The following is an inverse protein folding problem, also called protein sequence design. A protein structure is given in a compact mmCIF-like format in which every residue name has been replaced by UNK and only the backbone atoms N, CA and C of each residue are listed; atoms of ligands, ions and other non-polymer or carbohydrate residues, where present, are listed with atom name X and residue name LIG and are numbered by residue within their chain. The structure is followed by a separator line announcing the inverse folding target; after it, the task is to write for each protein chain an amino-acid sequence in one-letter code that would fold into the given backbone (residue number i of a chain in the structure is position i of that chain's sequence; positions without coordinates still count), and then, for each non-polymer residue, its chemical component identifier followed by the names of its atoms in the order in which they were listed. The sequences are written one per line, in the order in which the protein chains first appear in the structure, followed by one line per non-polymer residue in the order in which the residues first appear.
data_IF_173605583322
#
_entry.id   IF_173605583322
#
_cell.length_a   1.000
_cell.length_b   1.000
_cell.length_c   1.000
_cell.angle_alpha   90.00
_cell.angle_beta   90.00
_cell.angle_gamma   90.00
#
_symmetry.space_group_name_H-M   'P 1'
#
loop_
_entity.id
_entity.type
_entity.pdbx_description
1 polymer ?
#
# COMPACT_ATOMS: atom_id res chain seq x y z
N UNK A 1 9.58 10.14 -29.67
CA UNK A 1 9.57 10.39 -28.88
C UNK A 1 10.06 9.56 -27.90
N UNK A 2 11.20 9.47 -26.68
CA UNK A 2 11.75 8.21 -26.62
C UNK A 2 11.92 8.87 -24.51
N UNK A 3 11.19 7.68 -23.87
CA UNK A 3 11.43 8.24 -22.72
C UNK A 3 12.11 6.81 -21.85
N UNK A 4 12.96 7.28 -21.01
CA UNK A 4 13.82 6.63 -20.57
C UNK A 4 13.32 6.81 -18.91
N UNK A 5 13.73 5.80 -17.81
CA UNK A 5 13.84 5.76 -16.70
C UNK A 5 14.05 7.22 -16.04
N UNK A 6 15.35 7.42 -16.31
CA UNK A 6 15.55 9.05 -15.56
C UNK A 6 14.57 10.19 -15.64
N UNK A 7 13.92 10.23 -16.88
CA UNK A 7 12.89 11.13 -17.18
C UNK A 7 12.01 11.13 -15.89
N UNK A 8 11.08 9.91 -15.49
CA UNK A 8 10.40 9.43 -14.57
C UNK A 8 10.76 9.62 -13.08
N UNK A 9 12.29 9.46 -12.92
CA UNK A 9 12.91 9.71 -11.76
C UNK A 9 12.79 11.44 -11.73
N UNK A 10 13.15 11.90 -12.40
CA UNK A 10 13.03 13.76 -12.69
C UNK A 10 11.99 14.42 -12.11
N UNK A 11 10.80 14.03 -13.02
CA UNK A 11 9.26 14.53 -12.58
C UNK A 11 9.06 14.42 -11.37
N UNK A 12 9.59 12.98 -10.71
CA UNK A 12 9.11 12.26 -9.02
C UNK A 12 9.56 13.40 -8.30
N UNK A 13 11.50 13.20 -8.47
CA UNK A 13 12.30 14.02 -7.80
C UNK A 13 11.62 15.53 -7.71
N UNK A 14 11.53 16.07 -8.68
CA UNK A 14 11.13 17.98 -8.32
C UNK A 14 9.83 18.15 -8.01
N UNK A 15 8.47 17.03 -8.31
CA UNK A 15 7.60 17.13 -7.58
C UNK A 15 8.06 16.81 -5.94
N UNK A 16 7.96 15.71 -5.54
CA UNK A 16 8.73 15.54 -4.29
C UNK A 16 9.25 16.56 -3.26
N UNK A 17 10.56 17.22 -4.01
CA UNK A 17 11.43 18.19 -4.02
C UNK A 17 10.98 19.71 -3.92
N UNK A 18 9.85 19.87 -4.85
CA UNK A 18 9.12 20.64 -4.74
C UNK A 18 9.85 22.24 -5.66
N UNK A 19 11.17 21.61 -6.15
CA UNK A 19 11.90 22.70 -6.85
C UNK A 19 13.20 21.67 -7.38
N UNK A 20 14.07 22.40 -8.56
CA UNK A 20 14.97 21.76 -9.38
C UNK A 20 16.14 21.35 -7.96
N UNK A 21 16.56 22.21 -7.33
CA UNK A 21 17.50 22.43 -6.37
C UNK A 21 17.66 21.08 -5.46
N UNK A 22 16.64 21.05 -4.70
CA UNK A 22 16.45 20.31 -3.95
C UNK A 22 16.36 19.03 -4.42
N UNK A 23 16.07 18.65 -5.98
CA UNK A 23 15.22 17.87 -6.75
C UNK A 23 16.75 16.57 -7.20
N UNK A 24 17.72 18.12 -7.97
CA UNK A 24 19.20 17.69 -8.32
C UNK A 24 20.13 17.30 -7.00
N UNK A 25 20.07 17.87 -5.34
CA UNK A 25 20.53 17.30 -4.81
C UNK A 25 20.17 15.78 -3.86
N UNK A 26 19.30 15.84 -4.39
CA UNK A 26 18.46 14.22 -3.81
C UNK A 26 18.63 12.89 -5.11
N UNK A 27 18.74 13.63 -6.14
CA UNK A 27 19.48 12.96 -7.36
C UNK A 27 20.83 13.17 -7.42
N UNK A 28 22.06 13.39 -6.62
CA UNK A 28 23.17 13.49 -7.13
C UNK A 28 23.63 14.09 -8.36
N UNK A 29 23.21 14.67 -8.54
CA UNK A 29 23.19 15.57 -9.94
C UNK A 29 23.42 17.51 -9.72
N UNK A 30 23.42 18.05 -10.75
CA UNK A 30 23.57 19.53 -10.42
C UNK A 30 22.90 19.90 -10.98
N UNK A 31 22.14 21.16 -10.47
CA UNK A 31 21.23 21.43 -10.80
C UNK A 31 20.83 22.28 -12.15
N UNK A 32 21.60 22.34 -12.93
CA UNK A 32 21.98 22.28 -14.52
C UNK A 32 21.78 21.15 -15.44
N UNK A 33 22.44 20.15 -15.15
CA UNK A 33 21.96 18.67 -15.66
C UNK A 33 20.84 18.39 -15.20
N UNK A 34 19.71 18.19 -14.52
CA UNK A 34 18.51 18.66 -14.14
C UNK A 34 17.89 19.10 -14.89
N UNK A 35 18.01 20.75 -14.92
CA UNK A 35 17.48 21.36 -15.51
C UNK A 35 17.63 21.05 -17.53
N UNK A 36 18.65 20.68 -17.58
CA UNK A 36 18.76 20.47 -18.92
C UNK A 36 18.13 19.36 -19.48
N UNK A 37 17.69 18.16 -18.75
CA UNK A 37 17.27 16.80 -18.89
C UNK A 37 16.21 17.02 -19.16
N UNK A 38 15.11 17.95 -18.36
CA UNK A 38 13.97 18.56 -17.90
C UNK A 38 13.44 18.91 -19.80
N UNK A 39 14.52 20.50 -19.57
CA UNK A 39 14.07 20.93 -20.91
C UNK A 39 14.12 20.05 -22.39
N UNK A 40 15.05 19.00 -22.19
CA UNK A 40 15.07 17.93 -23.13
C UNK A 40 14.16 17.06 -23.19
N UNK A 41 13.40 17.29 -22.68
CA UNK A 41 11.95 15.96 -22.45
C UNK A 41 10.87 17.14 -22.97
N UNK A 42 10.88 17.96 -22.64
CA UNK A 42 9.81 18.85 -23.26
C UNK A 42 10.19 19.03 -24.11
N UNK A 43 11.25 19.64 -25.03
CA UNK A 43 11.28 20.17 -26.51
C UNK A 43 11.55 18.52 -26.99
N UNK A 44 11.02 17.37 -26.88
CA UNK A 44 10.97 15.88 -27.07
C UNK A 44 9.78 15.88 -27.38
N UNK A 45 9.42 16.17 -26.12
CA UNK A 45 7.53 15.65 -25.97
C UNK A 45 6.93 17.21 -26.42
N UNK A 46 7.29 18.19 -26.99
CA UNK A 46 6.51 18.98 -27.97
C UNK A 46 5.47 19.83 -26.93
N UNK A 47 5.74 19.53 -25.97
CA UNK A 47 4.79 20.41 -24.76
C UNK A 47 5.50 20.37 -23.14
N UNK A 48 5.28 21.55 -22.58
CA UNK A 48 5.71 22.10 -21.45
C UNK A 48 5.15 21.52 -20.35
N UNK A 49 6.33 20.32 -19.19
CA UNK A 49 5.71 19.58 -18.29
C UNK A 49 5.71 20.36 -16.97
N UNK A 50 6.04 21.56 -16.86
CA UNK A 50 5.99 23.12 -16.25
C UNK A 50 5.98 23.98 -16.12
N UNK A 51 4.71 24.59 -15.42
CA UNK A 51 4.27 26.02 -15.29
C UNK A 51 5.35 26.96 -15.42
N UNK A 52 5.75 27.75 -16.21
CA UNK A 52 6.51 28.78 -16.47
C UNK A 52 6.33 29.80 -15.43
N UNK A 53 7.04 30.31 -14.98
CA UNK A 53 7.48 31.42 -13.74
C UNK A 53 6.64 31.59 -12.84
N UNK A 54 6.07 29.85 -11.80
CA UNK A 54 5.56 30.15 -10.99
C UNK A 54 7.16 29.87 -9.74
N UNK A 55 6.31 30.17 -8.58
CA UNK A 55 7.08 29.83 -7.37
C UNK A 55 5.87 29.51 -5.89
N UNK A 56 6.14 28.84 -5.66
CA UNK A 56 7.19 27.30 -5.99
C UNK A 56 6.57 26.80 -7.85
N UNK A 57 7.90 26.21 -8.08
CA UNK A 57 7.82 25.39 -9.24
C UNK A 57 6.25 24.11 -9.33
N UNK A 58 5.72 24.89 -10.19
CA UNK A 58 4.81 23.67 -10.26
C UNK A 58 4.56 22.71 -11.93
N UNK A 59 4.10 21.42 -11.91
CA UNK A 59 3.97 20.66 -12.98
C UNK A 59 2.53 21.24 -13.44
N UNK A 60 2.69 21.61 -15.00
CA UNK A 60 1.12 21.61 -16.15
C UNK A 60 0.42 20.52 -15.69
N UNK A 61 -0.68 20.00 -16.98
CA UNK A 61 -1.32 19.14 -17.06
C UNK A 61 -0.81 18.37 -17.74
N UNK A 62 0.57 18.47 -18.52
CA UNK A 62 1.36 17.26 -18.96
C UNK A 62 2.26 16.53 -18.24
N UNK A 63 2.80 17.65 -17.48
CA UNK A 63 3.40 16.95 -16.52
C UNK A 63 2.99 16.34 -15.03
N UNK A 64 1.59 16.43 -14.92
CA UNK A 64 0.78 15.75 -14.15
C UNK A 64 0.87 14.36 -14.34
N UNK A 65 0.05 14.11 -15.61
CA UNK A 65 0.15 12.84 -16.63
C UNK A 65 1.35 11.99 -16.92
N UNK A 66 2.76 12.62 -16.68
CA UNK A 66 3.80 12.26 -17.02
C UNK A 66 4.66 11.73 -15.33
N UNK A 67 4.24 12.73 -14.53
CA UNK A 67 3.90 12.04 -12.74
C UNK A 67 3.31 10.94 -12.66
N UNK A 68 1.89 10.57 -13.12
CA UNK A 68 1.45 9.90 -13.11
C UNK A 68 1.83 8.31 -13.28
N UNK A 69 2.78 9.14 -14.52
CA UNK A 69 3.26 7.33 -15.18
C UNK A 69 4.18 7.28 -13.95
N UNK A 70 4.58 8.06 -13.99
CA UNK A 70 6.34 7.74 -12.82
C UNK A 70 5.95 7.00 -11.76
N UNK A 71 4.56 7.73 -11.21
CA UNK A 71 4.43 6.77 -9.95
C UNK A 71 3.60 5.55 -9.99
N UNK A 72 3.62 4.95 -11.35
CA UNK A 72 3.06 3.45 -11.39
C UNK A 72 4.16 2.71 -12.05
N UNK A 73 5.10 3.39 -13.01
CA UNK A 73 6.70 2.53 -12.98
C UNK A 73 7.71 2.82 -12.75
N UNK A 74 8.12 3.73 -11.97
CA UNK A 74 8.95 3.69 -10.43
C UNK A 74 8.92 2.33 -9.69
N UNK A 75 7.89 1.91 -9.22
CA UNK A 75 7.66 0.96 -7.92
C UNK A 75 7.56 -0.25 -9.18
N UNK A 76 7.32 -0.60 -10.32
CA UNK A 76 7.88 -2.33 -10.69
C UNK A 76 8.73 -2.34 -11.50
N UNK A 77 10.06 -1.33 -11.44
CA UNK A 77 11.35 -1.70 -11.66
C UNK A 77 11.35 -1.43 -10.21
N UNK A 78 11.43 -1.13 -9.23
CA UNK A 78 12.14 -1.10 -8.08
C UNK A 78 12.27 -2.48 -6.83
N UNK A 79 10.51 -3.07 -7.69
CA UNK A 79 10.33 -4.29 -7.29
C UNK A 79 11.11 -5.67 -8.53
N UNK A 80 11.00 -4.97 -8.75
CA UNK A 80 12.12 -6.07 -9.92
C UNK A 80 13.50 -6.01 -10.00
N UNK A 81 14.21 -4.73 -9.60
CA UNK A 81 15.47 -4.56 -8.64
C UNK A 81 15.94 -5.22 -7.29
N UNK A 82 14.65 -5.36 -6.57
CA UNK A 82 14.76 -6.20 -5.80
C UNK A 82 14.95 -7.78 -5.89
N UNK A 83 13.67 -8.30 -6.48
CA UNK A 83 13.80 -9.89 -6.62
C UNK A 83 15.12 -10.25 -7.43
N UNK A 84 15.43 -9.34 -8.24
CA UNK A 84 17.29 -9.67 -8.36
C UNK A 84 17.92 -9.83 -7.14
N UNK A 85 17.68 -9.01 -6.55
CA UNK A 85 18.85 -8.85 -5.64
C UNK A 85 18.51 -9.93 -4.77
N UNK A 86 17.39 -9.90 -4.26
CA UNK A 86 16.81 -11.59 -3.42
C UNK A 86 17.05 -12.64 -4.24
N UNK A 87 17.01 -13.24 -5.58
CA UNK A 87 18.10 -14.17 -6.51
C UNK A 87 19.37 -14.39 -5.98
N UNK A 88 19.82 -13.11 -5.74
CA UNK A 88 21.30 -13.25 -6.37
C UNK A 88 22.20 -13.65 -4.36
N UNK A 89 21.02 -13.45 -4.03
CA UNK A 89 21.37 -14.07 -2.28
C UNK A 89 21.05 -15.23 -2.31
N UNK A 90 20.60 -15.99 -2.91
CA UNK A 90 19.74 -17.32 -2.76
C UNK A 90 18.39 -17.55 -1.64
N UNK A 91 18.14 -16.04 -1.72
CA UNK A 91 16.84 -15.99 -1.00
C UNK A 91 15.92 -16.46 -1.72
N UNK A 92 15.39 -17.15 -1.08
CA UNK A 92 14.07 -18.21 -2.29
C UNK A 92 13.11 -17.60 -1.91
N UNK A 93 12.02 -16.49 -2.84
CA UNK A 93 10.57 -16.39 -2.26
C UNK A 93 10.13 -15.42 -1.62
N UNK A 94 9.28 -14.99 -1.60
CA UNK A 94 8.73 -13.87 -1.40
C UNK A 94 7.32 -14.46 -1.35
N UNK A 95 7.12 -13.84 0.21
CA UNK A 95 5.24 -13.87 0.84
C UNK A 95 4.75 -12.56 0.99
N UNK A 96 3.67 -12.13 0.12
CA UNK A 96 3.48 -10.87 0.37
C UNK A 96 2.11 -11.30 0.85
N UNK A 97 2.05 -10.67 2.01
CA UNK A 97 0.39 -11.14 2.94
C UNK A 97 -0.08 -9.67 3.44
N UNK A 98 -1.47 -9.88 3.49
CA UNK A 98 -2.53 -8.21 3.19
C UNK A 98 -3.13 -8.99 4.25
N UNK A 99 -3.63 -8.08 4.75
CA UNK A 99 -4.56 -8.44 6.37
C UNK A 99 -5.50 -7.58 6.53
N UNK A 100 -6.84 -7.60 6.66
CA UNK A 100 -8.27 -6.66 6.69
C UNK A 100 -9.36 -7.11 8.01
N UNK A 101 -8.26 -8.12 8.72
CA UNK A 101 -8.88 -8.26 10.18
C UNK A 101 -7.75 -7.91 11.23
N UNK A 102 -8.55 -7.16 11.79
CA UNK A 102 -7.39 -6.69 12.84
C UNK A 102 -7.16 -7.47 13.90
N UNK A 103 -7.97 -8.60 14.27
CA UNK A 103 -8.05 -9.63 15.22
C UNK A 103 -6.98 -10.95 15.00
N UNK A 104 -7.07 -10.46 13.16
CA UNK A 104 -5.53 -11.45 12.75
C UNK A 104 -4.38 -11.72 13.07
N UNK A 105 -3.54 -10.46 14.09
CA UNK A 105 -2.53 -10.49 14.52
C UNK A 105 -1.92 -11.14 15.63
N UNK A 106 -2.71 -11.77 16.77
CA UNK A 106 -2.27 -11.97 17.71
C UNK A 106 -2.02 -13.62 17.08
N UNK A 107 -2.96 -14.57 16.44
CA UNK A 107 -2.36 -15.89 15.91
C UNK A 107 -1.37 -15.94 14.65
N UNK A 108 -1.66 -14.82 13.96
CA UNK A 108 -0.80 -14.91 12.66
C UNK A 108 0.32 -14.89 13.38
N UNK A 109 1.15 -13.55 14.00
CA UNK A 109 2.43 -13.54 14.26
C UNK A 109 3.26 -15.06 14.54
N UNK A 110 2.62 -15.61 15.43
CA UNK A 110 2.74 -16.45 16.04
C UNK A 110 3.25 -17.68 14.98
N UNK A 111 2.51 -17.85 13.99
CA UNK A 111 2.08 -18.39 12.82
C UNK A 111 3.54 -18.24 11.94
N UNK A 112 3.61 -16.71 11.60
CA UNK A 112 4.85 -16.60 10.75
C UNK A 112 6.12 -16.64 11.32
N UNK A 113 6.40 -16.77 12.54
CA UNK A 113 7.40 -17.10 13.42
C UNK A 113 8.05 -18.46 12.70
N UNK A 114 6.77 -19.39 13.33
CA UNK A 114 7.28 -20.56 13.04
C UNK A 114 7.40 -20.63 11.08
N UNK A 115 6.98 -20.31 10.46
CA UNK A 115 7.27 -20.41 9.25
C UNK A 115 8.36 -19.98 9.18
N UNK A 116 9.12 -18.55 9.35
CA UNK A 116 10.45 -17.80 8.85
C UNK A 116 11.47 -18.98 9.42
N UNK A 117 11.34 -19.88 10.51
CA UNK A 117 11.85 -20.68 11.07
C UNK A 117 12.49 -22.11 10.23
N UNK A 118 11.10 -22.17 9.47
CA UNK A 118 11.53 -23.76 8.80
C UNK A 118 11.62 -22.88 6.85
N UNK A 119 11.40 -22.19 6.76
CA UNK A 119 11.62 -21.66 5.41
C UNK A 119 12.69 -20.07 5.33
N UNK A 120 13.89 -20.22 6.41
CA UNK A 120 14.68 -18.96 6.54
C UNK A 120 14.94 -18.16 4.89
N UNK A 121 15.00 -18.51 3.68
CA UNK A 121 15.34 -18.13 2.37
C UNK A 121 14.21 -17.61 2.19
N UNK A 122 12.64 -17.46 2.52
CA UNK A 122 11.35 -16.74 2.21
C UNK A 122 11.60 -15.55 2.52
N UNK A 123 11.39 -14.03 2.30
CA UNK A 123 11.14 -13.10 3.27
C UNK A 123 9.48 -12.82 3.01
N UNK A 124 9.05 -12.57 4.41
CA UNK A 124 7.85 -12.36 4.60
C UNK A 124 7.35 -10.69 4.79
N UNK A 125 6.67 -10.57 3.72
CA UNK A 125 6.52 -8.83 3.90
C UNK A 125 4.47 -8.76 4.07
N UNK A 126 4.51 -8.11 5.10
CA UNK A 126 2.68 -7.70 5.55
C UNK A 126 2.80 -6.59 5.23
N UNK A 127 1.79 -5.72 4.45
CA UNK A 127 1.38 -4.56 4.31
C UNK A 127 -0.13 -4.50 4.55
N UNK A 128 0.33 -3.65 5.59
CA UNK A 128 -0.88 -3.24 6.59
C UNK A 128 -2.00 -1.89 6.40
N UNK A 129 -1.17 -1.80 5.21
CA UNK A 129 -1.88 -0.38 4.65
C UNK A 129 -3.13 -0.40 3.31
N UNK A 130 -3.51 -1.91 3.51
CA UNK A 130 -4.47 -2.82 2.45
C UNK A 130 -5.73 -2.50 2.59
N UNK A 131 -5.99 -2.21 3.63
CA UNK A 131 -7.43 -2.92 4.90
C UNK A 131 -8.63 -2.86 4.12
N UNK A 132 -8.68 -1.74 3.11
CA UNK A 132 -9.69 -1.18 1.95
C UNK A 132 -9.61 -1.68 0.68
N UNK A 133 -8.59 -2.38 0.50
CA UNK A 133 -7.65 -2.83 -0.99
C UNK A 133 -7.17 -4.58 -1.11
N UNK A 134 -7.46 -4.79 0.15
CA UNK A 134 -6.43 -6.17 -0.34
C UNK A 134 -6.96 -7.31 -1.13
N UNK A 135 -8.41 -7.40 -1.34
CA UNK A 135 -9.03 -8.41 -2.21
C UNK A 135 -8.56 -7.81 -3.49
N UNK A 136 -8.70 -6.34 -4.32
CA UNK A 136 -8.13 -5.92 -5.43
C UNK A 136 -6.79 -6.09 -5.70
N UNK A 137 -5.57 -5.72 -4.56
CA UNK A 137 -4.81 -5.70 -4.82
C UNK A 137 -3.93 -7.74 -4.38
N UNK A 138 -4.98 -8.18 -4.78
CA UNK A 138 -4.80 -9.62 -4.45
C UNK A 138 -5.27 -10.25 -6.08
N UNK A 139 -6.52 -9.41 -6.79
CA UNK A 139 -6.78 -9.59 -8.17
C UNK A 139 -5.35 -9.19 -9.28
N UNK A 140 -4.84 -8.11 -8.88
CA UNK A 140 -3.40 -7.80 -9.30
C UNK A 140 -1.91 -8.06 -9.33
N UNK A 141 -2.05 -9.41 -8.48
CA UNK A 141 -1.28 -10.02 -7.86
C UNK A 141 0.00 -9.04 -7.18
N UNK A 142 -0.54 -7.55 -6.98
CA UNK A 142 0.55 -6.91 -5.91
C UNK A 142 0.53 -8.02 -4.61
N UNK A 143 0.08 -8.69 -3.91
CA UNK A 143 0.17 -9.54 -2.75
C UNK A 143 -0.10 -10.61 -3.01
N UNK A 144 0.04 -11.62 -2.31
CA UNK A 144 -0.20 -13.76 -2.93
C UNK A 144 -0.82 -14.04 -1.93
N UNK A 145 -1.11 -13.75 -0.61
CA UNK A 145 -2.27 -13.95 0.22
C UNK A 145 -3.30 -12.77 1.03
N UNK A 146 -4.34 -13.05 1.38
CA UNK A 146 -5.41 -12.49 1.92
C UNK A 146 -5.66 -12.86 3.20
N UNK A 147 -5.56 -12.41 4.28
CA UNK A 147 -6.06 -12.66 5.55
C UNK A 147 -7.68 -11.71 5.67
N UNK A 148 -8.71 -12.01 5.86
CA UNK A 148 -9.98 -11.85 5.80
C UNK A 148 -11.21 -12.33 6.64
N UNK A 149 -11.98 -11.70 7.23
CA UNK A 149 -13.53 -12.34 7.66
C UNK A 149 -14.41 -12.51 6.62
N UNK A 150 -14.27 -11.59 5.91
CA UNK A 150 -15.45 -11.80 5.06
C UNK A 150 -15.20 -12.02 3.73
N UNK A 151 -15.54 -13.70 3.69
CA UNK A 151 -15.48 -14.10 2.32
C UNK A 151 -16.17 -13.62 1.30
N UNK A 152 -16.08 -13.14 -0.39
CA UNK A 152 -16.81 -12.54 -1.12
C UNK A 152 -16.57 -13.74 -2.19
N UNK A 153 -17.75 -13.37 -3.28
CA UNK A 153 -17.69 -14.33 -4.12
C UNK A 153 -16.89 -13.68 -5.23
N UNK A 154 -15.61 -13.54 -5.76
CA UNK A 154 -14.71 -13.07 -7.09
C UNK A 154 -14.03 -13.84 -7.62
N UNK A 155 -14.23 -13.92 -8.70
CA UNK A 155 -13.77 -14.34 -10.07
C UNK A 155 -12.28 -14.49 -10.06
N UNK A 156 -11.22 -15.71 -10.12
CA UNK A 156 -10.08 -15.71 -9.55
C UNK A 156 -9.76 -16.04 -8.87
N UNK A 157 -10.49 -15.85 -7.62
CA UNK A 157 -9.59 -15.53 -5.74
C UNK A 157 -10.72 -17.19 -5.19
N UNK A 158 -10.04 -18.12 -4.77
CA UNK A 158 -10.05 -18.99 -3.88
C UNK A 158 -10.57 -18.68 -2.25
N UNK A 159 -11.28 -18.77 -1.36
CA UNK A 159 -11.37 -18.45 -0.06
C UNK A 159 -11.14 -19.47 0.71
N UNK A 160 -9.77 -20.13 1.79
CA UNK A 160 -10.08 -21.65 2.50
C UNK A 160 -10.40 -20.70 4.12
N UNK A 161 -11.04 -21.28 4.35
CA UNK A 161 -11.35 -20.85 5.51
C UNK A 161 -10.26 -21.86 6.55
N UNK A 162 -10.08 -21.35 7.54
CA UNK A 162 -8.78 -21.00 8.61
C UNK A 162 -9.52 -21.56 9.78
N UNK A 163 -10.18 -21.20 10.26
CA UNK A 163 -11.26 -21.30 11.93
C UNK A 163 -12.42 -20.40 12.04
N UNK A 164 -13.20 -20.36 12.65
CA UNK A 164 -14.10 -19.62 13.33
C UNK A 164 -13.62 -18.72 14.62
N UNK A 165 -13.88 -17.36 14.71
CA UNK A 165 -14.10 -16.58 15.67
C UNK A 165 -15.16 -16.00 16.24
N UNK A 166 -15.44 -15.73 17.63
CA UNK A 166 -16.40 -14.96 17.62
C UNK A 166 -16.27 -13.86 18.52
N UNK A 167 -17.00 -12.69 17.90
CA UNK A 167 -17.12 -11.51 18.73
C UNK A 167 -17.85 -11.50 19.94
N UNK A 168 -17.36 -10.71 20.93
CA UNK A 168 -17.73 -10.89 21.97
C UNK A 168 -17.81 -9.34 22.88
N UNK A 169 -19.18 -9.07 23.80
CA UNK A 169 -19.43 -7.56 24.05
C UNK A 169 -18.38 -7.82 25.65
N UNK A 170 -17.77 -6.45 25.27
CA UNK A 170 -16.52 -6.11 26.09
C UNK A 170 -17.40 -4.94 26.81
N UNK A 171 -17.78 -4.67 28.28
CA UNK A 171 -18.32 -3.48 29.18
C UNK A 171 -17.37 -3.82 30.28
N UNK A 172 -17.48 -2.19 30.82
CA UNK A 172 -17.13 -1.90 32.65
C UNK A 172 -18.06 -3.13 33.36
N UNK A 173 -17.79 -3.66 34.45
CA UNK A 173 -17.89 -4.68 35.38
C UNK A 173 -19.19 -3.88 35.87
N UNK A 174 -19.44 -2.38 35.78
CA UNK A 174 -20.76 -1.82 36.59
C UNK A 174 -21.57 -1.68 35.40
N UNK A 175 -21.21 -1.88 34.08
CA UNK A 175 -22.31 -1.61 32.81
C UNK A 175 -23.75 -2.65 33.38
N UNK A 176 -25.18 -1.44 33.11
CA UNK A 176 -26.16 -2.56 33.36
C UNK A 176 -26.26 -3.97 32.60
N UNK A 177 -25.90 -4.56 31.65
CA UNK A 177 -25.62 -5.18 30.85
C UNK A 177 -24.95 -6.40 31.20
N UNK A 178 -23.92 -5.86 32.47
CA UNK A 178 -23.00 -6.57 33.07
C UNK A 178 -23.94 -8.12 33.85
N UNK A 179 -25.11 -7.67 34.36
CA UNK A 179 -25.80 -8.43 35.17
C UNK A 179 -26.87 -9.24 34.55
N UNK A 180 -26.84 -9.24 33.27
CA UNK A 180 -27.30 -10.48 32.23
C UNK A 180 -26.58 -11.29 32.10
N UNK A 181 -27.00 -12.87 31.93
CA UNK A 181 -26.33 -13.67 31.73
C UNK A 181 -26.07 -14.13 30.02
N UNK A 182 -26.52 -13.21 29.31
CA UNK A 182 -26.77 -13.39 28.15
C UNK A 182 -27.33 -11.97 27.51
N UNK A 183 -26.27 -11.16 26.51
CA UNK A 183 -26.96 -9.93 25.31
C UNK A 183 -27.57 -9.96 24.51
N UNK A 184 -28.64 -9.84 23.96
CA UNK A 184 -28.91 -9.72 22.67
C UNK A 184 -29.03 -8.62 21.87
N UNK A 185 -29.14 -8.30 20.78
CA UNK A 185 -28.74 -7.36 19.74
C UNK A 185 -30.01 -6.22 20.05
N UNK A 186 -31.05 -5.93 21.17
CA UNK A 186 -32.07 -5.00 21.11
C UNK A 186 -31.14 -4.61 22.34
N UNK A 187 -30.67 -4.86 23.20
CA UNK A 187 -29.80 -4.29 24.54
C UNK A 187 -28.91 -3.38 24.00
N UNK A 188 -28.22 -2.93 22.92
CA UNK A 188 -28.09 -2.12 22.66
C UNK A 188 -28.34 -0.67 22.05
N UNK A 189 -29.57 -0.83 21.46
CA UNK A 189 -30.19 0.20 21.25
C UNK A 189 -30.07 1.80 21.62
N UNK A 190 -30.05 1.42 22.72
CA UNK A 190 -30.02 2.54 23.54
C UNK A 190 -28.46 2.80 24.32
N UNK A 191 -27.40 2.70 24.04
CA UNK A 191 -26.15 2.50 24.37
C UNK A 191 -25.21 2.92 23.60
N UNK A 192 -24.55 3.70 23.80
CA UNK A 192 -22.80 3.87 23.10
C UNK A 192 -21.65 3.18 23.21
N UNK A 193 -22.08 2.51 21.22
CA UNK A 193 -21.14 1.54 21.19
C UNK A 193 -19.50 2.40 20.65
N UNK A 194 -19.01 1.79 21.23
CA UNK A 194 -17.53 1.72 20.76
C UNK A 194 -16.69 1.28 19.45
N UNK A 195 -16.87 1.62 18.30
CA UNK A 195 -16.94 0.74 17.00
C UNK A 195 -15.65 1.22 16.03
N UNK A 196 -14.89 0.11 15.41
CA UNK A 196 -14.12 0.58 14.82
C UNK A 196 -14.31 1.55 13.36
N UNK A 197 -13.61 2.72 12.84
CA UNK A 197 -13.75 3.45 12.30
C UNK A 197 -13.93 3.04 10.55
N UNK A 198 -14.86 1.99 10.28
CA UNK A 198 -15.22 1.34 9.43
C UNK A 198 -16.53 2.29 8.48
N UNK A 199 -16.70 1.88 7.68
CA UNK A 199 -17.91 2.00 6.26
C UNK A 199 -18.71 0.97 7.12
N UNK A 200 -20.46 2.11 7.24
CA UNK A 200 -21.44 1.27 7.93
C UNK A 200 -22.02 -0.19 7.11
N UNK A 201 -21.20 -0.38 6.28
CA UNK A 201 -22.04 -1.42 5.55
C UNK A 201 -20.50 -2.76 6.00
N UNK A 202 -19.59 -2.65 6.66
CA UNK A 202 -18.98 -3.46 7.34
C UNK A 202 -19.48 -3.36 8.79
N UNK A 203 -19.71 -2.29 9.29
CA UNK A 203 -20.57 -2.74 10.68
C UNK A 203 -20.70 -4.35 10.77
N UNK A 204 -20.85 -5.34 11.92
CA UNK A 204 -21.92 -6.30 12.06
C UNK A 204 -22.71 -6.36 12.16
#
# INVERSE_FOLDING_TARGET
MYFELRHLRAIKAINDAGGLSRAADRMNITQSALSHQVKGLEDQAGVELFVRRTKPLRLSAAGMRFLKLAERVLPEVEALEEDFRNLRQGRSGRLHIAIECHACFEWLFPVLEQFRRAWPDVDVDIRPGLAFEALPALQREDVDVVVSSDPECLDGIDFSALFDYEPVFVASSHHPLAAKEFVVADDFRDETLITYPVDRSRLD
#
